data_IF_959700824952
#
_entry.id   IF_959700824952
#
_cell.length_a   1.000
_cell.length_b   1.000
_cell.length_c   1.000
_cell.angle_alpha   90.00
_cell.angle_beta   90.00
_cell.angle_gamma   90.00
#
_symmetry.space_group_name_H-M   'P 1'
#
loop_
_entity.id
_entity.type
_entity.pdbx_description
1 polymer ?
#
# COMPACT_ATOMS: atom_id res chain seq x y z
N UNK A 1 -17.86 -22.65 -1.17
CA UNK A 1 -17.24 -22.53 0.05
C UNK A 1 -15.78 -21.87 -0.25
N UNK A 2 -15.31 -20.99 0.76
CA UNK A 2 -14.16 -20.19 0.72
C UNK A 2 -13.55 -20.72 1.53
N UNK A 3 -12.46 -21.43 1.43
CA UNK A 3 -11.59 -21.46 2.45
C UNK A 3 -11.08 -20.86 3.06
N UNK A 4 -11.50 -20.85 4.66
CA UNK A 4 -10.83 -19.41 6.00
C UNK A 4 -9.35 -19.45 5.67
N UNK A 5 -8.55 -18.47 4.79
CA UNK A 5 -7.09 -18.51 4.82
C UNK A 5 -7.17 -18.73 6.71
N UNK A 6 -6.10 -19.46 6.89
CA UNK A 6 -5.59 -18.79 8.45
C UNK A 6 -4.31 -18.43 7.98
N UNK A 7 -4.34 -16.74 9.31
CA UNK A 7 -3.13 -16.03 9.13
C UNK A 7 -2.49 -16.02 10.30
N UNK A 8 -2.91 -17.51 11.24
CA UNK A 8 -2.01 -17.27 12.57
C UNK A 8 -0.25 -18.00 11.47
N UNK A 9 0.30 -17.10 12.52
CA UNK A 9 1.90 -17.70 11.74
C UNK A 9 2.30 -16.93 10.84
N UNK A 10 1.70 -16.59 9.77
CA UNK A 10 1.97 -15.70 8.61
C UNK A 10 2.03 -14.05 9.24
N UNK A 11 3.17 -13.40 8.19
CA UNK A 11 3.52 -12.31 7.59
C UNK A 11 2.50 -11.78 6.94
N UNK A 12 1.50 -10.36 7.94
CA UNK A 12 0.41 -9.58 6.97
C UNK A 12 0.68 -7.98 6.86
N UNK A 13 0.55 -8.18 5.41
CA UNK A 13 0.55 -7.09 4.67
C UNK A 13 -0.71 -6.05 5.19
N UNK A 14 -1.16 -5.86 5.65
CA UNK A 14 -2.07 -4.71 5.58
C UNK A 14 -2.52 -3.44 4.97
N UNK A 15 -3.10 -3.16 4.27
CA UNK A 15 -3.47 -2.33 3.30
C UNK A 15 -5.06 -1.66 3.49
N UNK A 16 -4.46 0.18 3.23
CA UNK A 16 -5.78 0.74 3.31
C UNK A 16 -5.27 2.12 2.72
N UNK A 17 -6.27 2.87 2.24
CA UNK A 17 -6.56 4.37 1.09
C UNK A 17 -7.15 5.62 2.20
N UNK A 18 -6.72 6.38 1.54
CA UNK A 18 -7.38 7.37 2.55
C UNK A 18 -7.69 8.10 1.44
N UNK A 19 -8.41 9.59 1.61
CA UNK A 19 -8.80 10.78 0.39
C UNK A 19 -9.30 10.24 -1.05
N UNK A 20 -9.87 9.08 -0.92
CA UNK A 20 -10.84 8.26 -2.04
C UNK A 20 -12.07 8.78 -2.57
N UNK A 21 -12.47 9.67 -1.65
CA UNK A 21 -14.10 10.10 -1.77
C UNK A 21 -13.76 11.97 -2.09
N UNK A 22 -12.74 12.21 -1.86
CA UNK A 22 -12.74 13.90 -2.37
C UNK A 22 -12.73 14.63 -3.68
N UNK A 23 -13.69 14.37 -4.43
CA UNK A 23 -14.00 14.78 -5.56
C UNK A 23 -14.73 15.87 -5.60
N UNK A 24 -15.46 16.47 -4.51
CA UNK A 24 -15.93 17.66 -3.79
C UNK A 24 -14.88 18.64 -4.19
N UNK A 25 -15.67 19.95 -5.12
CA UNK A 25 -15.34 21.24 -5.82
C UNK A 25 -15.18 22.56 -4.51
N UNK A 26 -15.49 21.52 -3.18
CA UNK A 26 -15.26 22.27 -1.96
C UNK A 26 -13.71 23.19 -1.84
N UNK A 27 -12.84 22.11 -1.77
CA UNK A 27 -11.56 22.33 -2.09
C UNK A 27 -10.39 22.50 -3.10
N UNK A 28 -9.84 23.87 -3.48
CA UNK A 28 -8.96 24.47 -4.45
C UNK A 28 -7.89 23.79 -4.49
N UNK A 29 -7.81 22.67 -3.71
CA UNK A 29 -6.49 21.53 -3.97
C UNK A 29 -6.72 20.60 -4.55
N UNK A 30 -6.05 19.88 -5.30
CA UNK A 30 -5.98 18.76 -5.76
C UNK A 30 -5.58 18.01 -5.17
N UNK A 31 -5.55 17.21 -3.95
CA UNK A 31 -5.08 16.49 -2.96
C UNK A 31 -4.99 15.27 -3.63
N UNK A 32 -3.36 14.26 -3.47
CA UNK A 32 -3.73 12.98 -3.94
C UNK A 32 -4.32 12.00 -3.05
N UNK A 33 -4.45 11.05 -3.39
CA UNK A 33 -5.45 10.03 -2.65
C UNK A 33 -3.79 9.33 -2.53
N UNK A 34 -3.94 8.64 -0.91
CA UNK A 34 -2.87 8.12 -0.13
C UNK A 34 -3.11 6.59 -0.02
N UNK A 35 -2.34 5.84 -1.21
CA UNK A 35 -2.16 3.83 -0.86
C UNK A 35 -1.06 4.13 0.58
N UNK A 36 -1.50 3.17 1.41
CA UNK A 36 -0.34 2.93 2.29
C UNK A 36 -0.20 1.55 2.82
N UNK A 37 0.68 0.39 2.79
CA UNK A 37 0.27 -0.95 2.89
C UNK A 37 1.72 -0.78 4.68
N UNK A 38 1.03 -1.17 5.43
CA UNK A 38 2.05 -2.00 6.91
C UNK A 38 2.62 -3.60 7.08
N UNK A 39 3.75 -3.50 7.11
CA UNK A 39 3.84 -5.24 7.65
C UNK A 39 3.66 -5.50 8.60
N UNK A 40 2.92 -6.26 9.55
CA UNK A 40 3.25 -7.39 10.75
C UNK A 40 4.11 -8.24 10.47
N UNK A 41 4.93 -8.59 11.58
CA UNK A 41 5.82 -10.20 11.32
C UNK A 41 4.65 -11.19 11.86
N UNK A 42 4.65 -12.64 11.60
CA UNK A 42 4.65 -13.52 12.22
C UNK A 42 4.58 -13.65 13.84
N UNK A 43 5.93 -13.60 14.30
CA UNK A 43 6.23 -13.12 15.75
C UNK A 43 6.23 -11.91 16.51
N UNK A 44 5.63 -11.09 15.94
CA UNK A 44 4.99 -9.86 16.91
C UNK A 44 3.75 -10.17 17.59
N UNK A 45 4.60 -10.69 19.08
CA UNK A 45 4.29 -10.49 20.00
C UNK A 45 2.76 -9.13 20.13
N UNK A 46 3.72 -7.92 19.42
CA UNK A 46 2.71 -6.34 19.50
C UNK A 46 1.24 -6.51 19.32
N UNK A 47 0.70 -7.16 19.43
CA UNK A 47 -1.02 -7.19 18.86
C UNK A 47 -1.36 -6.56 19.86
N UNK A 48 -0.79 -6.00 20.66
CA UNK A 48 -1.00 -4.96 21.88
C UNK A 48 -1.51 -3.25 21.52
N UNK A 49 -2.54 -2.94 21.10
CA UNK A 49 -3.20 -1.65 21.92
C UNK A 49 -2.34 -0.41 21.89
N UNK A 50 -2.18 0.01 20.68
CA UNK A 50 -1.56 1.87 20.67
C UNK A 50 -3.16 2.28 19.93
N UNK A 51 -3.81 2.74 20.89
CA UNK A 51 -5.58 3.64 19.92
C UNK A 51 -4.92 4.99 19.78
N UNK A 52 -4.02 5.19 19.03
CA UNK A 52 -4.12 6.29 18.71
C UNK A 52 -5.46 6.60 18.19
N UNK A 53 -6.16 7.42 18.87
CA UNK A 53 -8.04 7.22 18.01
C UNK A 53 -7.61 8.21 16.94
N UNK A 54 -8.40 8.04 15.94
CA UNK A 54 -8.48 8.84 14.48
C UNK A 54 -8.87 10.32 14.85
N UNK A 55 -9.66 10.23 16.13
CA UNK A 55 -10.51 11.44 16.15
C UNK A 55 -9.76 12.67 16.75
N UNK A 56 -8.79 11.66 18.15
CA UNK A 56 -7.87 13.01 18.47
C UNK A 56 -7.46 13.99 18.12
N UNK A 57 -6.52 13.90 17.32
CA UNK A 57 -5.33 14.48 16.54
C UNK A 57 -6.26 15.30 15.16
N UNK A 58 -6.64 14.41 14.49
CA UNK A 58 -6.78 14.69 13.03
C UNK A 58 -8.36 15.23 12.54
N UNK A 59 -9.03 14.81 13.84
CA UNK A 59 -10.69 15.05 13.52
C UNK A 59 -11.25 16.84 13.97
N UNK A 60 -10.47 16.85 15.44
CA UNK A 60 -10.90 18.21 16.42
C UNK A 60 -10.49 19.32 15.39
N UNK A 61 -11.53 19.97 14.68
CA UNK A 61 -11.37 21.84 14.57
C UNK A 61 -10.84 22.51 15.59
N UNK A 62 -9.58 23.00 14.85
CA UNK A 62 -8.96 24.17 16.10
C UNK A 62 -7.62 23.44 16.73
N UNK A 63 -7.03 22.28 16.08
CA UNK A 63 -5.83 21.59 16.65
C UNK A 63 -4.93 22.49 15.61
N UNK A 64 -4.05 22.94 16.02
CA UNK A 64 -2.00 23.52 15.52
C UNK A 64 -2.16 22.64 14.33
N UNK A 65 -1.46 23.73 13.67
CA UNK A 65 -0.91 22.52 12.43
C UNK A 65 0.32 21.63 12.79
N UNK A 66 0.98 22.50 13.52
CA UNK A 66 2.10 22.14 14.25
C UNK A 66 2.25 20.96 14.85
N UNK A 67 0.81 20.89 15.65
CA UNK A 67 0.70 19.79 16.87
C UNK A 67 0.45 18.21 15.79
N UNK A 68 -0.40 18.56 14.47
CA UNK A 68 -0.81 17.41 13.67
C UNK A 68 0.43 16.78 13.35
N UNK A 69 1.43 17.85 12.31
CA UNK A 69 2.56 17.51 12.19
C UNK A 69 3.55 16.88 12.68
N UNK A 70 3.87 17.26 13.86
CA UNK A 70 4.31 16.76 15.06
C UNK A 70 4.14 14.87 15.41
N UNK A 71 2.80 15.14 15.60
CA UNK A 71 2.09 14.12 15.88
C UNK A 71 2.14 12.86 14.95
N UNK A 72 1.89 13.37 13.14
CA UNK A 72 2.03 12.40 12.05
C UNK A 72 3.83 11.98 12.37
N UNK A 73 4.68 13.14 12.40
CA UNK A 73 5.70 12.56 12.39
C UNK A 73 6.11 11.29 13.28
N UNK A 74 6.15 12.01 14.62
CA UNK A 74 5.91 10.57 15.48
C UNK A 74 5.75 9.54 15.36
N UNK A 75 4.45 9.45 14.99
CA UNK A 75 3.62 8.04 14.50
C UNK A 75 4.28 7.27 13.38
N UNK A 76 4.82 8.11 12.10
CA UNK A 76 5.37 7.47 11.42
C UNK A 76 6.59 6.72 12.05
N UNK A 77 7.84 7.95 12.87
CA UNK A 77 9.07 7.27 13.09
C UNK A 77 9.28 5.84 13.90
N UNK A 78 7.74 5.87 14.75
CA UNK A 78 7.55 4.41 15.95
C UNK A 78 7.33 3.49 14.58
N UNK A 79 6.39 3.52 13.60
CA UNK A 79 5.92 2.80 13.14
C UNK A 79 6.71 2.68 11.93
N UNK A 80 7.59 1.70 11.66
CA UNK A 80 8.74 2.05 10.44
C UNK A 80 8.64 1.23 9.10
N UNK A 81 7.41 0.42 9.87
CA UNK A 81 7.54 -0.99 8.68
C UNK A 81 6.43 -0.49 7.53
N UNK A 82 6.52 0.56 7.22
CA UNK A 82 5.15 0.80 6.08
C UNK A 82 6.10 1.32 4.68
N UNK A 83 5.09 1.28 3.80
CA UNK A 83 5.31 1.35 2.39
C UNK A 83 4.24 2.75 1.35
N UNK A 84 4.30 3.46 0.97
CA UNK A 84 2.95 4.34 0.98
C UNK A 84 2.98 4.53 -0.72
N UNK A 85 2.22 5.04 -1.62
CA UNK A 85 2.54 5.40 -2.83
C UNK A 85 0.57 6.53 -2.91
N UNK A 86 1.30 7.79 -3.70
CA UNK A 86 0.21 9.12 -3.68
C UNK A 86 -0.15 9.09 -5.32
N UNK A 87 -1.16 8.77 -5.35
CA UNK A 87 -1.91 9.03 -6.58
C UNK A 87 -2.43 10.39 -6.70
N UNK A 88 -2.05 11.18 -7.86
CA UNK A 88 -2.59 12.42 -8.09
C UNK A 88 -3.48 12.16 -9.01
N UNK A 89 -4.56 13.37 -8.79
CA UNK A 89 -5.75 13.83 -10.00
C UNK A 89 -5.51 13.51 -11.08
N UNK A 90 -4.35 14.44 -11.39
CA UNK A 90 -3.94 14.03 -13.06
C UNK A 90 -3.76 12.98 -13.39
N UNK A 91 -3.22 12.16 -12.62
CA UNK A 91 -3.08 10.49 -12.67
C UNK A 91 -4.37 9.18 -13.03
N UNK A 92 -5.53 10.20 -13.17
CA UNK A 92 -6.48 9.16 -12.95
C UNK A 92 -8.06 9.99 -14.02
N UNK A 93 -7.55 11.07 -13.97
CA UNK A 93 -8.44 11.85 -14.90
C UNK A 93 -8.19 12.30 -15.93
N UNK A 94 -7.96 12.06 -17.23
CA UNK A 94 -8.00 12.64 -18.59
C UNK A 94 -8.73 11.91 -19.26
N UNK A 95 -10.00 12.04 -19.23
CA UNK A 95 -11.31 11.82 -20.12
C UNK A 95 -12.86 12.42 -19.60
N UNK A 96 -13.59 13.00 -20.78
CA UNK A 96 -14.58 13.72 -20.87
C UNK A 96 -15.71 12.48 -20.01
N UNK A 97 -15.34 10.98 -20.75
CA UNK A 97 -15.86 9.64 -20.57
C UNK A 97 -15.85 9.18 -18.88
N UNK A 98 -16.84 9.27 -18.66
CA UNK A 98 -17.13 8.33 -17.19
C UNK A 98 -16.60 6.52 -17.04
N UNK A 99 -16.71 6.10 -17.89
CA UNK A 99 -16.30 4.73 -18.68
C UNK A 99 -15.04 4.04 -18.17
N UNK A 100 -14.25 5.64 -19.16
CA UNK A 100 -12.84 5.34 -19.09
C UNK A 100 -11.73 5.34 -17.65
N UNK A 101 -12.47 6.57 -17.42
CA UNK A 101 -11.86 7.07 -15.59
C UNK A 101 -12.12 6.10 -14.80
N UNK A 102 -12.71 4.96 -14.95
CA UNK A 102 -13.34 4.15 -13.87
C UNK A 102 -12.36 3.13 -13.72
N UNK A 103 -12.08 2.67 -15.22
CA UNK A 103 -10.95 1.44 -15.73
C UNK A 103 -9.66 2.49 -15.73
N UNK A 104 -9.44 3.20 -15.56
CA UNK A 104 -7.67 4.02 -15.16
C UNK A 104 -7.86 4.15 -13.64
N UNK A 105 -8.83 4.32 -12.98
CA UNK A 105 -8.72 4.30 -11.62
C UNK A 105 -8.63 3.06 -11.21
N UNK A 106 -9.19 2.00 -11.55
CA UNK A 106 -9.25 0.83 -10.88
C UNK A 106 -7.78 0.36 -10.90
N UNK A 107 -7.02 0.35 -12.35
CA UNK A 107 -5.56 -0.05 -12.76
C UNK A 107 -4.74 0.98 -11.98
N UNK A 108 -4.82 2.04 -10.94
CA UNK A 108 -4.20 2.97 -10.78
C UNK A 108 -4.23 2.59 -9.44
N UNK A 109 -5.17 2.00 -8.49
CA UNK A 109 -4.93 1.31 -7.32
C UNK A 109 -4.72 0.15 -7.40
N UNK A 110 -4.57 -0.82 -8.60
CA UNK A 110 -4.21 -2.53 -8.34
C UNK A 110 -2.43 -2.10 -8.72
N UNK A 111 -1.90 -0.90 -9.59
CA UNK A 111 -0.85 -0.75 -9.02
C UNK A 111 -0.02 -0.45 -8.19
N UNK A 112 -0.27 0.65 -7.23
CA UNK A 112 -0.43 1.19 -5.96
C UNK A 112 -0.05 0.10 -5.65
N UNK A 113 -1.37 -0.41 -5.17
CA UNK A 113 -1.16 -1.62 -4.13
C UNK A 113 -0.07 -3.01 -4.23
N UNK A 114 0.08 -3.51 -5.76
CA UNK A 114 0.73 -4.45 -6.56
C UNK A 114 2.86 -3.52 -5.92
N UNK A 115 3.23 -2.02 -6.43
CA UNK A 115 4.45 -1.48 -5.68
C UNK A 115 4.11 -1.94 -4.41
N UNK A 116 3.43 -1.70 -3.74
CA UNK A 116 3.87 -1.52 -2.36
C UNK A 116 3.80 -2.93 -1.68
N UNK A 117 3.16 -4.03 -2.50
CA UNK A 117 3.91 -5.22 -1.54
C UNK A 117 5.16 -6.15 -2.08
N UNK A 118 5.34 -5.28 -3.83
CA UNK A 118 6.30 -5.80 -3.77
C UNK A 118 7.79 -5.28 -3.23
N UNK A 119 7.78 -4.02 -2.99
CA UNK A 119 8.59 -3.57 -2.12
C UNK A 119 8.82 -4.05 -1.05
N UNK A 120 7.61 -4.55 0.18
CA UNK A 120 7.97 -5.40 1.13
C UNK A 120 8.73 -6.45 1.05
N UNK A 121 8.15 -7.67 -0.31
CA UNK A 121 8.57 -8.77 -0.82
C UNK A 121 10.36 -8.71 -0.52
N UNK A 122 11.08 -7.53 -1.84
CA UNK A 122 12.39 -7.21 -1.87
C UNK A 122 12.87 -6.53 -0.95
N UNK A 123 12.09 -6.19 0.01
CA UNK A 123 13.04 -5.52 1.30
C UNK A 123 13.02 -6.02 2.47
N UNK A 124 12.01 -7.08 2.51
CA UNK A 124 11.89 -7.50 3.82
C UNK A 124 12.65 -9.23 3.64
N UNK A 125 12.61 -9.54 2.26
CA UNK A 125 12.71 -11.10 1.82
C UNK A 125 11.63 -11.98 2.42
N UNK A 126 9.96 -11.62 1.89
CA UNK A 126 9.47 -12.36 2.10
C UNK A 126 9.00 -13.62 1.41
N UNK A 127 8.57 -14.54 1.73
CA UNK A 127 8.27 -15.61 1.14
C UNK A 127 6.48 -15.97 0.74
N UNK A 128 5.83 -15.79 -0.22
CA UNK A 128 4.82 -15.88 -0.15
C UNK A 128 3.97 -17.62 0.22
N UNK A 129 4.48 -18.18 1.00
CA UNK A 129 3.62 -19.34 1.28
C UNK A 129 3.75 -18.90 2.80
N UNK A 130 4.48 -17.74 3.52
CA UNK A 130 3.88 -17.31 4.51
C UNK A 130 3.56 -16.27 4.72
N UNK A 131 3.37 -15.36 3.64
CA UNK A 131 2.95 -14.17 3.83
C UNK A 131 1.40 -13.85 3.04
N UNK A 132 0.68 -13.14 3.84
CA UNK A 132 -0.92 -12.52 2.84
C UNK A 132 -1.06 -11.22 3.07
N UNK A 133 -1.62 -10.51 1.72
CA UNK A 133 -2.47 -9.28 2.10
C UNK A 133 -3.17 -9.16 2.16
N UNK A 134 -3.70 -7.87 2.91
CA UNK A 134 -5.09 -8.10 3.82
C UNK A 134 -5.70 -6.52 2.91
N UNK A 135 -6.58 -6.17 2.57
CA UNK A 135 -6.78 -4.85 2.30
C UNK A 135 -8.61 -4.72 2.83
N UNK A 136 -8.87 -2.96 3.49
CA UNK A 136 -10.32 -2.93 3.62
C UNK A 136 -11.17 -2.58 2.10
N UNK A 137 -11.89 -3.56 2.19
CA UNK A 137 -13.08 -3.75 1.42
C UNK A 137 -13.58 -2.13 0.81
N UNK A 138 -13.44 -2.57 -0.53
CA UNK A 138 -13.90 -0.69 -1.30
C UNK A 138 -15.77 -0.72 -1.52
N UNK A 139 -16.33 0.26 -1.16
CA UNK A 139 -17.68 0.52 -0.97
C UNK A 139 -18.48 0.26 -2.50
N UNK A 140 -17.86 -0.38 -3.60
CA UNK A 140 -18.48 -0.56 -4.78
C UNK A 140 -19.14 -1.92 -5.50
N UNK A 141 -20.02 -2.46 -5.94
CA UNK A 141 -20.04 -3.66 -5.85
C UNK A 141 -18.88 -4.05 -7.18
N UNK A 142 -18.28 -5.11 -6.73
CA UNK A 142 -17.33 -6.15 -7.90
C UNK A 142 -15.74 -5.40 -7.93
N UNK A 143 -15.54 -3.94 -7.33
CA UNK A 143 -14.88 -2.93 -7.84
C UNK A 143 -12.96 -3.52 -6.98
N UNK A 144 -13.63 -4.41 -5.85
CA UNK A 144 -12.75 -5.14 -4.31
C UNK A 144 -12.06 -5.74 -5.35
N UNK A 145 -13.01 -6.72 -5.86
CA UNK A 145 -12.81 -8.21 -6.39
C UNK A 145 -11.72 -8.07 -7.90
N UNK A 146 -11.91 -6.61 -8.70
CA UNK A 146 -11.12 -6.54 -9.81
C UNK A 146 -10.15 -5.94 -9.85
N UNK A 147 -9.97 -4.89 -8.44
CA UNK A 147 -8.53 -4.25 -7.70
C UNK A 147 -7.86 -5.37 -7.59
N UNK A 148 -8.15 -6.46 -6.73
CA UNK A 148 -7.88 -7.78 -6.48
C UNK A 148 -7.20 -8.31 -7.98
N UNK A 149 -8.02 -8.57 -8.33
CA UNK A 149 -7.32 -9.50 -9.88
C UNK A 149 -6.33 -8.75 -10.31
N UNK A 150 -6.56 -7.55 -10.80
CA UNK A 150 -5.33 -6.84 -11.60
C UNK A 150 -4.06 -6.84 -10.61
N UNK A 151 -4.26 -6.86 -9.26
CA UNK A 151 -3.09 -7.08 -8.64
C UNK A 151 -2.39 -7.82 -8.64
N UNK A 152 -3.16 -9.24 -8.33
CA UNK A 152 -2.69 -10.51 -8.51
C UNK A 152 -1.79 -10.75 -9.62
N UNK A 153 -2.57 -10.11 -10.83
CA UNK A 153 -1.93 -10.25 -12.61
C UNK A 153 -0.54 -9.60 -12.52
N UNK A 154 0.11 -8.47 -11.70
CA UNK A 154 0.98 -7.60 -12.11
C UNK A 154 1.46 -8.08 -10.78
N UNK A 155 1.64 -8.75 -9.43
CA UNK A 155 2.47 -9.52 -8.97
C UNK A 155 2.85 -10.88 -9.68
N UNK A 156 1.84 -11.24 -10.37
CA UNK A 156 2.42 -12.69 -10.81
C UNK A 156 3.47 -12.34 -11.47
N UNK A 157 3.53 -11.43 -12.46
CA UNK A 157 4.66 -11.39 -13.59
C UNK A 157 5.99 -10.59 -13.03
N UNK A 158 5.75 -10.04 -11.34
CA UNK A 158 6.91 -9.86 -10.60
C UNK A 158 7.39 -11.09 -9.90
N UNK A 159 6.63 -12.17 -10.37
CA UNK A 159 7.38 -13.57 -9.35
C UNK A 159 6.31 -14.27 -8.45
N UNK A 160 5.67 -12.83 -8.22
CA UNK A 160 5.07 -13.22 -6.48
C UNK A 160 3.20 -13.67 -7.13
N UNK A 161 3.47 -15.50 -7.13
CA UNK A 161 2.12 -15.75 -8.45
C UNK A 161 1.41 -16.67 -7.09
N UNK A 162 2.05 -16.08 -6.13
CA UNK A 162 0.90 -17.88 -5.21
C UNK A 162 0.57 -16.68 -3.80
N UNK A 163 0.50 -15.96 -3.96
CA UNK A 163 0.09 -14.82 -2.37
C UNK A 163 -1.24 -14.66 -2.12
N UNK A 164 -1.84 -14.87 -1.23
CA UNK A 164 -2.87 -14.73 -0.38
C UNK A 164 -3.37 -13.15 -0.06
N UNK A 165 -4.29 -12.72 -1.04
CA UNK A 165 -4.49 -11.40 -1.49
C UNK A 165 -6.44 -11.38 -0.92
N UNK A 166 -6.96 -10.90 0.42
CA UNK A 166 -8.10 -11.28 0.90
C UNK A 166 -8.24 -9.63 0.84
N UNK A 167 -10.04 -9.33 0.59
CA UNK A 167 -10.37 -8.19 0.97
C UNK A 167 -11.31 -8.30 2.06
N UNK A 168 -11.66 -7.78 2.90
CA UNK A 168 -12.76 -7.63 4.37
C UNK A 168 -13.32 -6.23 4.61
N UNK A 169 -14.34 -6.51 4.34
CA UNK A 169 -14.97 -5.10 4.91
C UNK A 169 -14.97 -4.93 6.56
N UNK A 170 -14.61 -3.54 6.81
CA UNK A 170 -14.19 -3.01 8.25
C UNK A 170 -12.65 -3.80 8.84
N UNK A 171 -12.22 -3.81 7.08
CA UNK A 171 -10.92 -4.66 7.89
C UNK A 171 -9.57 -3.81 8.68
N UNK A 172 -9.81 -2.55 8.83
CA UNK A 172 -9.20 -1.66 9.61
C UNK A 172 -9.63 -2.03 10.89
N UNK A 173 -10.56 -1.98 11.45
CA UNK A 173 -11.17 -2.61 12.42
C UNK A 173 -11.25 -3.86 12.87
N UNK A 174 -10.94 -4.91 12.23
CA UNK A 174 -10.86 -6.18 12.57
C UNK A 174 -9.31 -6.62 12.25
N UNK A 175 -7.97 -6.66 11.78
CA UNK A 175 -6.89 -6.25 11.37
C UNK A 175 -5.77 -5.30 11.94
N UNK A 176 -5.23 -5.23 13.00
CA UNK A 176 -4.36 -3.90 13.17
C UNK A 176 -3.03 -3.96 12.70
N UNK A 177 -2.73 -4.83 11.37
CA UNK A 177 -1.82 -4.57 10.25
C UNK A 177 -2.52 -3.63 9.54
N UNK A 178 -3.74 -3.13 9.09
CA UNK A 178 -5.14 -2.86 8.23
C UNK A 178 -5.12 -1.56 8.80
N UNK A 179 -5.15 -1.26 10.40
CA UNK A 179 -5.44 -0.22 11.19
C UNK A 179 -4.00 0.55 10.95
N UNK A 180 -3.04 -0.14 11.41
CA UNK A 180 -2.25 0.86 10.97
C UNK A 180 -1.38 1.56 9.40
N UNK A 181 -1.77 1.05 9.00
CA UNK A 181 -1.56 1.55 6.88
C UNK A 181 -2.83 2.17 6.90
N UNK A 182 -4.37 2.30 7.41
CA UNK A 182 -5.20 3.60 7.75
C UNK A 182 -4.27 4.68 8.40
N UNK A 183 -3.94 4.51 9.16
CA UNK A 183 -3.29 5.87 9.97
C UNK A 183 -2.09 6.20 9.54
N UNK A 184 -1.13 5.28 8.92
CA UNK A 184 -0.01 5.94 7.98
C UNK A 184 -0.26 6.73 6.71
N UNK A 185 -1.74 6.26 6.19
CA UNK A 185 -2.08 7.14 5.08
C UNK A 185 -2.76 8.27 5.83
N UNK A 186 -3.01 8.33 6.56
CA UNK A 186 -3.82 9.58 7.53
C UNK A 186 -2.54 10.74 7.99
N UNK A 187 -1.62 9.83 8.34
CA UNK A 187 -0.37 10.16 8.97
C UNK A 187 0.32 11.64 7.56
N UNK A 188 0.68 10.92 6.47
CA UNK A 188 1.31 11.14 5.11
C UNK A 188 0.23 11.81 4.82
N UNK A 189 -1.21 12.08 4.30
CA UNK A 189 -2.08 13.17 4.04
C UNK A 189 -1.54 14.13 4.83
N UNK A 190 -2.03 14.31 6.29
CA UNK A 190 -1.62 15.33 7.04
C UNK A 190 -0.24 16.18 7.10
N UNK A 191 0.84 15.30 6.35
CA UNK A 191 2.07 16.08 5.90
C UNK A 191 1.49 16.61 4.63
N UNK A 192 1.12 16.48 3.92
CA UNK A 192 0.68 16.68 2.53
C UNK A 192 -0.30 17.90 2.66
N UNK A 193 -1.42 18.26 3.25
CA UNK A 193 -2.01 19.02 3.54
C UNK A 193 -1.76 20.55 4.44
N UNK A 194 -0.75 20.13 5.46
CA UNK A 194 -0.40 20.70 6.48
C UNK A 194 1.47 21.65 6.29
N UNK A 195 1.89 20.49 5.92
CA UNK A 195 3.46 20.63 5.72
C UNK A 195 3.58 21.11 4.75
N UNK A 196 3.21 22.10 3.76
CA UNK A 196 3.66 22.56 2.37
C UNK A 196 4.02 21.28 1.68
N UNK A 197 3.68 20.98 0.26
CA UNK A 197 4.14 19.47 -0.33
C UNK A 197 5.72 19.98 -0.48
N UNK A 198 6.86 20.66 -0.29
CA UNK A 198 8.30 20.05 -0.17
C UNK A 198 8.39 19.92 1.29
N UNK A 199 7.90 19.50 2.37
CA UNK A 199 8.19 18.92 3.33
C UNK A 199 8.10 17.30 3.43
N UNK A 200 7.51 16.80 2.44
CA UNK A 200 7.40 15.42 2.34
C UNK A 200 8.30 14.57 1.23
N UNK A 201 8.85 15.42 0.35
CA UNK A 201 10.23 15.48 -0.83
C UNK A 201 10.94 15.10 0.23
N UNK A 202 11.35 16.41 1.38
CA UNK A 202 12.13 16.60 2.28
C UNK A 202 12.08 15.54 3.61
N UNK A 203 11.28 14.59 3.63
CA UNK A 203 11.45 13.64 4.88
C UNK A 203 12.14 12.78 4.74
N UNK A 204 13.43 13.14 5.05
CA UNK A 204 15.06 13.03 5.44
C UNK A 204 15.17 11.70 5.93
N UNK A 205 14.10 10.56 6.56
CA UNK A 205 14.46 9.35 6.93
C UNK A 205 13.78 8.52 6.67
N UNK A 206 14.51 8.19 5.39
CA UNK A 206 13.86 6.69 4.39
C UNK A 206 12.61 6.95 3.40
N UNK A 207 13.25 6.78 2.45
CA UNK A 207 12.07 7.06 1.50
C UNK A 207 10.86 5.81 1.28
N UNK A 208 10.36 5.56 2.01
CA UNK A 208 9.18 4.66 2.07
C UNK A 208 7.86 4.96 0.71
N UNK A 209 8.01 6.00 0.41
CA UNK A 209 7.23 6.24 -1.27
C UNK A 209 7.80 5.02 -2.03
N UNK A 210 7.01 4.92 -2.63
CA UNK A 210 7.11 3.89 -4.03
C UNK A 210 6.45 4.67 -5.12
N UNK A 211 7.07 4.84 -6.07
CA UNK A 211 6.34 5.49 -7.63
C UNK A 211 5.75 4.37 -8.16
N UNK A 212 4.66 4.72 -8.87
CA UNK A 212 4.07 3.83 -9.85
C UNK A 212 4.23 3.60 -11.08
N UNK A 213 5.43 4.29 -11.59
CA UNK A 213 6.44 4.47 -13.02
C UNK A 213 6.43 3.41 -13.31
N UNK A 214 5.93 3.12 -14.48
CA UNK A 214 6.26 1.94 -15.33
C UNK A 214 7.74 1.40 -14.96
N UNK A 215 8.76 1.90 -14.74
CA UNK A 215 10.13 1.36 -13.82
C UNK A 215 9.70 0.64 -13.23
N UNK A 216 8.43 0.29 -12.42
CA UNK A 216 8.17 -1.04 -11.73
C UNK A 216 8.45 -2.45 -12.63
N UNK A 217 7.69 -1.94 -13.57
CA UNK A 217 7.34 -3.38 -14.44
C UNK A 217 8.21 -3.58 -15.74
N UNK A 218 9.65 -2.57 -15.33
CA UNK A 218 10.78 -2.68 -16.68
C UNK A 218 11.78 -3.56 -15.07
N UNK A 219 11.23 -2.77 -14.28
CA UNK A 219 12.62 -3.44 -13.33
C UNK A 219 12.08 -4.69 -12.66
N UNK A 220 10.92 -5.39 -12.85
CA UNK A 220 10.67 -6.53 -12.94
C UNK A 220 10.49 -7.59 -13.72
N UNK A 221 10.86 -6.41 -15.13
CA UNK A 221 11.12 -7.35 -16.49
C UNK A 221 12.99 -7.61 -16.62
N UNK A 222 13.86 -6.56 -15.82
CA UNK A 222 14.84 -7.24 -15.93
C UNK A 222 15.77 -7.87 -14.86
N UNK A 223 15.11 -8.11 -13.92
CA UNK A 223 15.21 -8.77 -12.26
C UNK A 223 14.76 -9.98 -12.60
N UNK A 224 14.36 -10.60 -13.45
CA UNK A 224 13.89 -12.08 -13.83
C UNK A 224 15.14 -12.64 -14.23
N UNK A 225 16.34 -12.27 -14.98
CA UNK A 225 17.81 -12.71 -15.17
C UNK A 225 18.26 -13.11 -13.56
N UNK A 226 17.94 -13.91 -13.24
CA UNK A 226 18.74 -14.62 -12.12
C UNK A 226 17.86 -16.33 -11.95
N UNK A 227 18.97 -17.19 -11.66
CA UNK A 227 18.76 -18.06 -12.26
C UNK A 227 17.66 -19.35 -11.11
N UNK A 228 16.70 -20.32 -12.16
CA UNK A 228 15.91 -21.51 -11.44
C UNK A 228 17.26 -22.37 -10.85
N UNK A 229 17.29 -22.66 -9.44
CA UNK A 229 18.09 -23.64 -8.93
C UNK A 229 18.29 -24.92 -9.45
N UNK A 230 17.93 -24.75 -10.78
CA UNK A 230 18.22 -26.04 -11.46
C UNK A 230 19.63 -26.09 -12.06
N UNK A 231 20.32 -24.88 -12.78
CA UNK A 231 21.54 -24.91 -13.07
C UNK A 231 22.54 -25.72 -12.15
N UNK A 232 22.07 -26.55 -11.65
CA UNK A 232 23.44 -27.24 -10.79
C UNK A 232 23.10 -28.46 -12.27
N UNK A 233 24.09 -29.28 -12.71
CA UNK A 233 24.16 -30.10 -13.27
C UNK A 233 23.94 -29.82 -14.95
N UNK A 234 24.91 -29.34 -15.64
CA UNK A 234 25.49 -29.84 -16.42
C UNK A 234 26.38 -29.34 -17.40
N UNK A 235 27.48 -29.98 -18.33
CA UNK A 235 28.45 -29.89 -18.82
C UNK A 235 29.63 -28.70 -18.36
N UNK A 236 30.50 -29.80 -17.65
CA UNK A 236 32.34 -29.68 -18.04
C UNK A 236 31.83 -30.28 -19.75
N UNK A 237 32.91 -29.39 -20.49
CA UNK A 237 33.92 -30.15 -21.01
C UNK A 237 34.90 -29.07 -22.28
N UNK A 238 35.90 -29.12 -22.42
CA UNK A 238 36.62 -28.98 -23.50
C UNK A 238 37.44 -27.34 -23.67
N UNK A 239 38.96 -27.23 -23.66
CA UNK A 239 39.47 -25.90 -23.98
C UNK A 239 39.32 -24.91 -24.57
#
# INVERSE_FOLDING_TARGET
MSKKLKTRGMNIIGIDETNNRFTSNRYKYNLPMVVAGYLSFADDKHHIEEEAVKGGVFRKIGKPATEVLNFAKAYLMKNSHFYYCCLRRKDYQRTSDKTIDELDYLSQRARAISAIVFRFFTSYKLSQDNTVAILDKMDFKDFSENVISHTKQILEIAGISNLGIIAREKADKQSPPVRKADRVAYCICSIIFKGMHHEIANWTKGNRQVGISNTVLKDLSSRLKYPTPTDLDDFAYFS
#
